data_IF_292390576350
#
_entry.id   IF_292390576350
#
_cell.length_a   1.000
_cell.length_b   1.000
_cell.length_c   1.000
_cell.angle_alpha   90.00
_cell.angle_beta   90.00
_cell.angle_gamma   90.00
#
_symmetry.space_group_name_H-M   'P 1'
#
loop_
_entity.id
_entity.type
_entity.pdbx_description
1 polymer ?
#
# COMPACT_ATOMS: atom_id res chain seq x y z
N UNK A 1 12.54 8.68 -28.28
CA UNK A 1 14.06 10.24 -28.32
C UNK A 1 14.44 9.70 -29.26
N UNK A 2 14.44 9.76 -31.28
CA UNK A 2 15.07 9.95 -31.87
C UNK A 2 16.62 10.34 -32.10
N UNK A 3 17.46 9.73 -31.67
CA UNK A 3 19.46 10.17 -31.54
C UNK A 3 20.07 9.51 -32.83
N UNK A 4 20.06 9.94 -34.19
CA UNK A 4 20.61 9.68 -35.03
C UNK A 4 21.95 9.04 -35.12
N UNK A 5 22.78 9.70 -33.95
CA UNK A 5 24.54 9.38 -33.89
C UNK A 5 24.73 8.61 -32.57
N UNK A 6 26.10 8.10 -32.40
CA UNK A 6 26.46 7.63 -31.44
C UNK A 6 26.59 7.85 -30.46
N UNK A 7 27.90 9.08 -31.02
CA UNK A 7 28.29 10.78 -29.80
C UNK A 7 27.64 11.27 -30.32
N UNK A 8 26.99 12.08 -29.35
CA UNK A 8 25.83 13.70 -29.46
C UNK A 8 26.69 14.46 -29.07
N UNK A 9 27.78 14.70 -28.49
CA UNK A 9 28.49 16.12 -27.93
C UNK A 9 30.01 15.75 -27.78
N UNK A 10 30.89 16.22 -27.86
CA UNK A 10 32.33 16.30 -27.30
C UNK A 10 32.39 17.28 -26.28
N UNK A 11 32.98 17.02 -24.72
CA UNK A 11 32.89 18.21 -23.84
C UNK A 11 34.19 17.78 -22.61
N UNK A 12 35.05 18.44 -22.45
CA UNK A 12 36.03 18.41 -21.40
C UNK A 12 37.17 17.08 -21.69
N UNK A 13 37.37 17.14 -23.32
CA UNK A 13 38.03 15.75 -23.91
C UNK A 13 37.31 14.20 -23.44
N UNK A 14 35.87 14.57 -23.08
CA UNK A 14 34.92 13.04 -23.26
C UNK A 14 33.59 13.26 -23.99
N UNK A 15 33.34 12.27 -24.67
CA UNK A 15 32.55 12.16 -25.39
C UNK A 15 30.95 11.47 -24.39
N UNK A 16 30.15 12.39 -25.14
CA UNK A 16 28.62 12.13 -24.72
C UNK A 16 27.96 11.16 -25.75
N UNK A 17 27.85 9.99 -25.34
CA UNK A 17 26.81 8.96 -26.25
C UNK A 17 25.21 9.15 -26.02
N UNK A 18 24.82 7.97 -27.19
CA UNK A 18 23.48 8.46 -27.33
C UNK A 18 22.79 7.79 -25.94
N UNK A 19 23.38 6.47 -25.18
CA UNK A 19 23.05 5.87 -24.40
C UNK A 19 22.48 6.95 -22.57
N UNK A 20 24.26 7.84 -22.77
CA UNK A 20 24.17 8.55 -21.59
C UNK A 20 23.27 9.38 -21.22
N UNK A 21 22.78 9.94 -22.56
CA UNK A 21 21.15 10.74 -22.47
C UNK A 21 20.25 10.36 -22.29
N UNK A 22 19.54 8.84 -22.77
CA UNK A 22 18.84 8.00 -21.75
C UNK A 22 18.73 7.34 -20.84
N UNK A 23 20.18 7.55 -20.10
CA UNK A 23 19.98 7.55 -18.88
C UNK A 23 19.71 8.35 -18.35
N UNK A 24 20.43 9.55 -18.44
CA UNK A 24 20.23 11.29 -18.01
C UNK A 24 18.73 11.03 -17.71
N UNK A 25 18.16 11.18 -18.72
CA UNK A 25 16.24 11.28 -19.08
C UNK A 25 15.81 10.41 -18.05
N UNK A 26 16.32 9.43 -17.81
CA UNK A 26 15.34 8.16 -16.90
C UNK A 26 15.05 8.81 -15.49
N UNK A 27 16.77 9.11 -15.66
CA UNK A 27 16.82 9.97 -13.85
C UNK A 27 15.91 10.97 -13.60
N UNK A 28 15.70 11.42 -14.31
CA UNK A 28 15.02 13.09 -14.51
C UNK A 28 13.32 12.80 -13.96
N UNK A 29 12.60 11.06 -14.29
CA UNK A 29 11.67 10.55 -14.21
C UNK A 29 10.87 11.00 -15.21
N UNK A 30 9.40 10.51 -15.06
CA UNK A 30 8.76 10.27 -16.05
C UNK A 30 7.91 11.69 -17.00
N UNK A 31 7.81 12.66 -16.23
CA UNK A 31 6.91 14.01 -16.38
C UNK A 31 7.87 14.77 -17.14
N UNK A 32 9.13 14.71 -16.66
CA UNK A 32 10.17 15.75 -17.29
C UNK A 32 10.86 14.71 -18.43
N UNK A 33 10.72 13.91 -18.56
CA UNK A 33 11.31 12.58 -19.73
C UNK A 33 9.86 12.95 -20.77
N UNK A 34 8.93 13.31 -21.05
CA UNK A 34 8.09 13.73 -21.95
C UNK A 34 8.59 14.93 -22.50
N UNK A 35 9.31 16.00 -21.62
CA UNK A 35 9.31 17.03 -22.45
C UNK A 35 10.72 17.33 -23.35
N UNK A 36 11.13 15.71 -23.47
CA UNK A 36 12.38 15.71 -23.98
C UNK A 36 12.41 14.68 -25.34
N UNK A 37 10.85 14.58 -25.84
CA UNK A 37 10.41 13.49 -26.61
C UNK A 37 10.49 13.96 -28.31
N UNK A 38 10.96 15.41 -28.35
CA UNK A 38 11.27 16.44 -29.38
C UNK A 38 12.73 16.19 -29.88
N UNK A 39 13.09 16.71 -30.72
CA UNK A 39 14.79 17.12 -31.39
C UNK A 39 15.02 18.42 -30.67
N UNK A 40 14.30 19.78 -30.24
CA UNK A 40 14.51 20.60 -29.41
C UNK A 40 14.76 19.85 -28.40
N UNK A 41 13.80 18.97 -27.48
CA UNK A 41 13.71 18.83 -26.67
C UNK A 41 15.25 17.65 -26.24
N UNK A 42 15.82 17.09 -26.75
CA UNK A 42 16.62 16.19 -26.76
C UNK A 42 18.23 17.28 -26.93
N UNK A 43 18.26 18.26 -27.70
CA UNK A 43 18.99 19.48 -27.71
C UNK A 43 19.27 19.55 -26.44
N UNK A 44 17.97 20.15 -25.60
CA UNK A 44 18.22 20.97 -24.59
C UNK A 44 18.82 20.23 -23.36
N UNK A 45 18.38 18.88 -23.64
CA UNK A 45 18.93 18.17 -22.45
C UNK A 45 20.76 17.46 -22.89
N UNK A 46 21.19 17.55 -23.97
CA UNK A 46 22.18 17.14 -24.36
C UNK A 46 23.46 18.42 -23.93
N UNK A 47 22.21 20.01 -23.99
CA UNK A 47 22.80 21.03 -23.67
C UNK A 47 23.60 21.18 -22.15
N UNK A 48 22.33 20.98 -21.54
CA UNK A 48 22.26 20.79 -19.85
C UNK A 48 23.70 19.39 -19.82
N UNK A 49 23.76 18.31 -19.91
CA UNK A 49 24.61 17.67 -19.99
C UNK A 49 26.00 18.03 -20.10
N UNK A 50 26.18 18.92 -21.25
CA UNK A 50 27.75 19.59 -21.53
C UNK A 50 27.83 20.60 -20.26
N UNK A 51 26.78 21.54 -19.66
CA UNK A 51 26.72 22.40 -18.78
C UNK A 51 27.87 21.84 -17.66
N UNK A 52 26.92 20.25 -17.20
CA UNK A 52 27.39 19.53 -16.26
C UNK A 52 28.60 19.39 -15.99
N UNK A 53 28.89 19.09 -17.35
CA UNK A 53 30.63 18.16 -17.76
C UNK A 53 31.28 19.47 -17.49
N UNK A 54 31.07 21.02 -18.07
CA UNK A 54 31.76 21.79 -18.20
C UNK A 54 32.25 21.78 -16.42
N UNK A 55 31.09 22.46 -15.81
CA UNK A 55 30.87 22.46 -14.34
C UNK A 55 31.59 21.60 -13.56
N UNK A 56 31.63 20.69 -13.90
CA UNK A 56 32.14 19.27 -12.67
C UNK A 56 34.20 19.65 -12.95
N UNK A 57 34.15 19.62 -14.19
CA UNK A 57 35.47 19.90 -14.70
C UNK A 57 36.15 21.43 -14.22
N UNK A 58 35.52 22.66 -14.40
CA UNK A 58 36.15 23.58 -13.45
C UNK A 58 36.07 23.32 -12.10
N UNK A 59 35.35 22.69 -11.40
CA UNK A 59 34.73 22.03 -10.01
C UNK A 59 36.32 21.83 -9.67
N UNK A 60 37.33 20.72 -10.68
CA UNK A 60 38.45 19.99 -10.57
C UNK A 60 39.45 20.85 -10.51
N UNK A 61 38.93 21.67 -11.53
CA UNK A 61 40.16 22.66 -11.49
C UNK A 61 40.52 23.73 -10.80
N UNK A 62 39.66 24.36 -9.91
CA UNK A 62 39.47 24.60 -8.54
C UNK A 62 39.91 23.85 -7.65
N UNK A 63 40.39 23.16 -7.37
CA UNK A 63 39.82 21.80 -6.58
C UNK A 63 39.43 21.51 -5.05
N UNK A 64 37.88 21.58 -5.62
CA UNK A 64 36.80 21.49 -5.14
C UNK A 64 36.96 20.18 -3.99
N UNK A 65 37.28 19.23 -4.73
CA UNK A 65 37.38 18.09 -4.52
C UNK A 65 38.80 18.01 -3.09
N UNK A 66 39.63 18.47 -3.40
CA UNK A 66 40.50 18.88 -1.83
C UNK A 66 39.97 19.52 -0.56
N UNK A 67 39.24 20.25 -1.15
CA UNK A 67 38.40 20.87 0.22
C UNK A 67 37.53 20.39 1.40
N UNK A 68 37.75 20.59 2.52
CA UNK A 68 37.03 19.67 3.67
C UNK A 68 35.91 19.59 3.71
N UNK A 69 34.87 20.12 3.05
CA UNK A 69 33.29 20.17 2.65
C UNK A 69 33.70 19.15 2.07
N UNK A 70 33.99 18.81 1.20
CA UNK A 70 33.96 17.89 0.29
C UNK A 70 34.25 16.55 0.71
N UNK A 71 35.43 16.63 1.06
CA UNK A 71 35.96 15.53 2.13
C UNK A 71 34.87 14.88 3.11
N UNK A 72 34.41 16.07 4.14
CA UNK A 72 33.34 15.52 4.53
C UNK A 72 32.22 15.37 4.40
N UNK A 73 31.24 15.41 3.05
CA UNK A 73 30.45 14.83 2.57
C UNK A 73 30.52 13.22 1.61
N UNK A 74 32.02 13.00 1.32
CA UNK A 74 32.62 12.20 0.55
C UNK A 74 32.47 10.75 1.76
N UNK A 75 33.18 11.22 2.81
CA UNK A 75 32.83 10.38 4.09
C UNK A 75 31.47 9.98 4.46
N UNK A 76 30.66 10.84 4.58
CA UNK A 76 29.27 10.72 5.12
C UNK A 76 28.64 10.22 3.86
N UNK A 77 28.66 9.99 2.43
CA UNK A 77 28.30 9.61 1.42
C UNK A 77 28.75 7.53 1.56
N UNK A 78 30.29 7.72 1.78
CA UNK A 78 30.85 6.35 2.09
C UNK A 78 30.00 5.28 3.06
N UNK A 79 30.08 5.72 4.17
CA UNK A 79 29.41 5.19 5.39
C UNK A 79 27.90 5.01 5.14
N UNK A 80 26.78 5.81 4.55
CA UNK A 80 25.76 5.24 3.95
C UNK A 80 25.74 4.20 3.02
N UNK A 81 26.26 4.61 2.32
CA UNK A 81 26.84 3.21 0.99
C UNK A 81 27.01 2.08 1.48
N UNK A 82 27.94 1.83 2.56
CA UNK A 82 28.65 0.89 3.29
C UNK A 82 27.48 0.51 4.00
N UNK A 83 26.95 1.50 4.34
CA UNK A 83 25.42 1.13 5.88
C UNK A 83 24.55 -0.14 4.88
N UNK A 84 24.02 0.93 3.76
CA UNK A 84 22.96 0.06 2.89
C UNK A 84 23.39 -1.05 2.05
N UNK A 85 25.07 -1.32 1.70
CA UNK A 85 25.43 -2.50 1.30
C UNK A 85 25.18 -3.58 2.22
N UNK A 86 25.81 -3.08 3.11
CA UNK A 86 26.05 -4.36 4.93
C UNK A 86 24.25 -4.62 4.98
N UNK A 87 23.49 -3.76 5.29
CA UNK A 87 22.07 -3.89 5.70
C UNK A 87 21.41 -5.18 4.14
N UNK A 88 21.44 -4.80 2.71
CA UNK A 88 21.21 -5.42 2.00
C UNK A 88 21.38 -6.78 2.17
N UNK A 89 23.15 -6.90 2.72
CA UNK A 89 23.63 -8.32 2.41
C UNK A 89 23.49 -8.95 4.02
N UNK A 90 22.84 -8.42 4.58
CA UNK A 90 22.20 -9.14 6.32
C UNK A 90 20.68 -9.16 6.38
N UNK A 91 20.24 -8.77 5.36
CA UNK A 91 18.90 -9.38 4.68
C UNK A 91 18.75 -10.50 3.98
N UNK A 92 19.76 -11.42 2.96
CA UNK A 92 20.32 -12.33 2.33
C UNK A 92 19.93 -13.22 3.34
N UNK A 93 18.61 -14.63 2.29
CA UNK A 93 18.84 -15.95 3.02
C UNK A 93 18.02 -16.42 1.65
N UNK A 94 18.34 -17.88 2.24
CA UNK A 94 18.22 -19.22 1.17
C UNK A 94 15.98 -18.87 0.89
N UNK A 95 15.96 -18.93 -0.65
CA UNK A 95 14.74 -19.11 -0.94
C UNK A 95 14.05 -20.16 0.01
N UNK A 96 12.33 -19.40 -0.11
CA UNK A 96 11.60 -20.45 0.81
C UNK A 96 11.20 -22.05 -0.22
N UNK A 97 10.97 -23.31 0.86
CA UNK A 97 10.56 -24.30 -0.15
C UNK A 97 9.53 -24.38 -0.07
N UNK A 98 8.93 -25.09 -0.67
CA UNK A 98 7.54 -25.51 -1.13
C UNK A 98 6.71 -26.37 0.04
N UNK A 99 7.67 -26.92 0.83
CA UNK A 99 7.58 -27.80 2.10
C UNK A 99 7.86 -26.38 3.48
N UNK A 100 8.16 -25.72 3.56
CA UNK A 100 8.20 -24.47 4.84
C UNK A 100 6.80 -23.58 3.93
N UNK A 101 6.34 -23.25 2.93
CA UNK A 101 5.30 -22.12 2.23
C UNK A 101 4.05 -23.02 3.27
N UNK A 102 4.01 -24.24 2.89
CA UNK A 102 2.87 -25.66 2.91
C UNK A 102 2.45 -25.22 4.09
N UNK A 103 3.60 -25.67 5.41
CA UNK A 103 3.37 -25.33 6.99
C UNK A 103 2.94 -24.51 7.00
N UNK A 104 3.18 -22.99 6.78
CA UNK A 104 2.92 -22.23 6.87
C UNK A 104 1.98 -21.68 6.76
N UNK A 105 1.62 -21.97 5.53
CA UNK A 105 -0.13 -22.00 4.93
C UNK A 105 -1.09 -22.61 5.85
N UNK A 106 -0.74 -23.74 6.68
CA UNK A 106 -1.58 -24.80 7.39
C UNK A 106 -1.70 -23.90 8.97
N UNK A 107 -0.70 -23.52 9.14
CA UNK A 107 -0.43 -22.88 10.76
C UNK A 107 -0.97 -21.75 10.62
N UNK A 108 -1.57 -20.82 9.35
CA UNK A 108 -2.01 -19.43 9.83
C UNK A 108 -3.12 -19.74 8.34
N UNK A 109 -3.93 -20.59 8.37
CA UNK A 109 -4.81 -20.42 7.02
C UNK A 109 -5.79 -19.84 7.28
N UNK A 110 -5.93 -19.54 8.19
CA UNK A 110 -7.77 -18.34 8.86
C UNK A 110 -7.29 -17.08 8.14
N UNK A 111 -5.87 -16.80 8.41
CA UNK A 111 -4.94 -15.12 7.17
C UNK A 111 -5.31 -15.34 6.33
N UNK A 112 -5.69 -15.99 5.38
CA UNK A 112 -5.27 -16.42 3.92
C UNK A 112 -7.13 -16.79 3.39
N UNK A 113 -7.97 -16.96 4.48
CA UNK A 113 -9.30 -16.87 3.94
C UNK A 113 -9.87 -15.46 3.52
N UNK A 114 -11.00 -15.21 2.81
CA UNK A 114 -11.73 -14.51 2.71
C UNK A 114 -12.79 -14.33 3.80
N UNK A 115 -12.64 -12.74 4.28
CA UNK A 115 -13.74 -12.98 5.81
C UNK A 115 -15.06 -12.82 5.91
N UNK A 116 -15.76 -13.51 6.35
CA UNK A 116 -17.24 -13.35 6.30
C UNK A 116 -17.70 -12.04 5.95
N UNK A 117 -18.88 -11.96 5.09
CA UNK A 117 -19.55 -10.14 5.12
C UNK A 117 -20.64 -10.57 5.20
N UNK A 118 -21.76 -9.37 5.09
CA UNK A 118 -23.18 -9.22 4.87
C UNK A 118 -23.18 -8.53 4.39
N UNK A 119 -24.11 -8.47 3.13
CA UNK A 119 -24.69 -7.02 2.79
C UNK A 119 -26.18 -6.58 3.38
N UNK A 120 -26.59 -5.26 3.58
CA UNK A 120 -27.73 -4.77 4.13
C UNK A 120 -28.32 -3.95 3.73
N UNK A 121 -29.21 -3.39 4.22
CA UNK A 121 -30.09 -2.21 4.18
C UNK A 121 -30.76 -1.32 5.39
N UNK A 122 -30.35 -0.07 5.99
CA UNK A 122 -31.20 -0.01 6.96
C UNK A 122 -31.87 1.26 6.97
N UNK A 123 -32.96 1.64 8.00
CA UNK A 123 -33.39 3.01 8.08
C UNK A 123 -33.12 2.93 9.45
N UNK A 124 -32.31 4.30 9.57
CA UNK A 124 -32.12 4.66 11.11
C UNK A 124 -33.22 6.17 11.00
N UNK A 125 -33.74 6.37 12.32
CA UNK A 125 -34.44 7.36 13.36
C UNK A 125 -34.03 7.78 14.31
N UNK A 126 -34.50 8.65 14.50
CA UNK A 126 -34.00 9.49 16.24
C UNK A 126 -34.91 9.00 17.31
N UNK A 127 -36.03 7.88 17.28
CA UNK A 127 -36.85 7.97 18.40
C UNK A 127 -37.18 6.19 18.12
N UNK A 128 -37.18 5.27 19.30
CA UNK A 128 -37.76 4.14 19.34
C UNK A 128 -39.36 3.86 18.39
N UNK A 129 -40.22 5.10 18.85
CA UNK A 129 -41.33 4.75 18.65
C UNK A 129 -41.37 5.24 17.28
N UNK A 130 -40.93 5.90 16.68
CA UNK A 130 -40.97 6.38 15.21
C UNK A 130 -39.98 4.72 14.44
N UNK A 131 -39.36 4.16 15.16
CA UNK A 131 -38.45 2.99 14.65
C UNK A 131 -39.73 1.70 14.50
N UNK A 132 -40.45 1.33 15.74
CA UNK A 132 -41.50 0.61 16.04
C UNK A 132 -42.94 1.37 14.59
N UNK A 133 -43.13 2.12 14.69
CA UNK A 133 -44.13 2.45 13.44
C UNK A 133 -44.12 1.97 12.04
N UNK A 134 -42.54 2.21 11.77
CA UNK A 134 -41.86 1.61 10.64
C UNK A 134 -41.66 -0.06 10.49
N UNK A 135 -41.21 -0.12 11.28
CA UNK A 135 -41.32 -1.64 11.63
C UNK A 135 -42.61 -2.78 11.82
N UNK A 136 -43.83 -1.82 11.69
CA UNK A 136 -45.63 -2.14 12.04
C UNK A 136 -45.95 -2.08 10.25
N UNK A 137 -45.05 -1.16 9.55
CA UNK A 137 -45.75 -0.94 8.08
C UNK A 137 -44.69 -1.86 7.35
N UNK A 138 -43.80 -1.95 7.61
CA UNK A 138 -43.23 -3.34 6.96
C UNK A 138 -43.35 -4.36 7.10
N UNK A 139 -44.26 -4.85 8.44
CA UNK A 139 -45.06 -6.09 8.69
C UNK A 139 -46.11 -6.40 8.22
N UNK A 140 -46.88 -5.23 8.29
CA UNK A 140 -47.78 -5.21 6.77
C UNK A 140 -47.56 -5.22 5.69
N UNK A 141 -46.27 -5.17 5.37
CA UNK A 141 -46.39 -5.32 3.53
C UNK A 141 -45.52 -4.26 2.71
N UNK A 142 -45.43 -3.17 3.58
CA UNK A 142 -45.08 -1.91 3.01
C UNK A 142 -43.27 -2.10 2.38
N UNK A 143 -43.22 -1.61 1.22
CA UNK A 143 -42.08 -1.28 0.92
C UNK A 143 -40.64 -1.02 1.96
N UNK A 144 -39.88 -1.83 2.35
CA UNK A 144 -38.34 -1.46 3.23
C UNK A 144 -37.71 -0.49 2.72
N UNK A 145 -37.55 -0.49 0.85
CA UNK A 145 -36.70 1.07 0.56
C UNK A 145 -37.51 2.46 0.22
N UNK A 146 -38.96 2.27 -0.14
CA UNK A 146 -39.60 3.49 0.03
C UNK A 146 -39.91 4.12 1.40
N UNK A 147 -40.08 2.97 2.36
CA UNK A 147 -39.87 3.85 3.93
C UNK A 147 -38.22 4.91 4.77
N UNK A 148 -37.47 3.51 3.91
CA UNK A 148 -36.19 4.28 3.85
C UNK A 148 -35.85 5.79 3.40
N UNK A 149 -36.46 5.54 2.24
CA UNK A 149 -36.06 7.05 1.00
C UNK A 149 -37.08 8.29 2.03
N UNK A 150 -38.57 7.76 2.60
CA UNK A 150 -38.69 8.62 3.40
C UNK A 150 -38.79 9.12 4.70
N UNK A 151 -38.45 7.94 5.45
CA UNK A 151 -38.25 8.60 6.98
C UNK A 151 -36.60 8.08 7.64
N UNK A 152 -35.61 7.78 6.35
CA UNK A 152 -34.37 7.47 6.97
C UNK A 152 -33.37 8.76 7.62
N UNK A 153 -33.04 8.92 8.40
CA UNK A 153 -32.26 9.80 8.48
C UNK A 153 -30.75 9.89 8.19
N UNK A 154 -30.30 8.75 7.05
CA UNK A 154 -29.33 7.74 6.94
C UNK A 154 -29.05 8.29 5.33
N UNK A 155 -27.90 9.25 4.66
CA UNK A 155 -27.60 9.21 3.51
C UNK A 155 -27.88 8.56 2.58
N UNK A 156 -27.66 6.90 2.72
CA UNK A 156 -28.20 5.68 2.23
C UNK A 156 -29.54 6.05 1.89
N UNK A 157 -30.50 6.61 2.44
CA UNK A 157 -31.94 6.53 2.27
C UNK A 157 -31.70 6.95 0.53
N UNK A 158 -31.33 7.55 -0.01
CA UNK A 158 -30.89 7.80 -1.64
C UNK A 158 -31.19 6.41 -2.66
N UNK A 159 -30.82 5.16 -1.94
CA UNK A 159 -30.42 4.48 -2.33
C UNK A 159 -31.29 2.88 -1.79
N UNK A 160 -32.68 3.61 -1.24
CA UNK A 160 -33.42 2.37 -0.30
C UNK A 160 -32.99 1.82 0.85
N UNK A 161 -31.90 2.45 1.57
CA UNK A 161 -31.05 2.24 2.98
C UNK A 161 -29.43 1.22 2.52
N UNK A 162 -29.39 0.63 1.32
CA UNK A 162 -28.88 0.28 0.75
C UNK A 162 -27.54 0.61 1.65
N UNK A 163 -26.55 -0.58 1.97
CA UNK A 163 -24.95 -0.11 2.48
C UNK A 163 -23.93 -0.64 2.03
N UNK A 164 -24.40 -1.69 0.89
CA UNK A 164 -23.43 -2.67 0.37
C UNK A 164 -22.86 -3.61 0.72
N UNK A 165 -21.86 -4.31 0.97
CA UNK A 165 -21.27 -5.18 1.43
C UNK A 165 -19.94 -5.01 2.74
N UNK A 166 -19.69 -5.31 3.38
CA UNK A 166 -19.24 -4.96 4.80
C UNK A 166 -18.90 -5.89 5.55
N UNK A 167 -17.70 -6.02 6.32
CA UNK A 167 -17.15 -7.33 7.13
C UNK A 167 -17.30 -6.67 8.31
N UNK A 168 -17.14 -8.30 9.07
CA UNK A 168 -17.50 -7.55 10.70
C UNK A 168 -16.50 -6.49 11.49
N UNK A 169 -16.66 -6.19 12.10
CA UNK A 169 -15.93 -4.62 12.68
C UNK A 169 -15.60 -3.22 11.97
N UNK A 170 -16.61 -3.86 10.81
CA UNK A 170 -16.71 -2.21 10.32
C UNK A 170 -18.20 -1.18 10.12
N UNK A 171 -19.06 -1.77 11.44
CA UNK A 171 -20.28 -0.72 11.59
C UNK A 171 -20.15 -0.66 12.84
N UNK A 172 -20.70 0.15 13.69
CA UNK A 172 -20.86 0.05 15.42
C UNK A 172 -21.09 -1.34 15.96
N UNK A 173 -20.78 -1.38 17.07
CA UNK A 173 -21.18 -2.92 18.16
C UNK A 173 -22.14 -3.56 17.76
N UNK A 174 -23.40 -2.75 18.01
CA UNK A 174 -24.71 -3.29 18.01
C UNK A 174 -25.22 -3.53 16.58
N UNK A 175 -24.91 -2.77 16.41
CA UNK A 175 -25.77 -2.64 14.43
C UNK A 175 -24.73 -3.67 14.05
N UNK A 176 -23.28 -3.72 13.87
CA UNK A 176 -21.75 -5.32 14.10
C UNK A 176 -22.88 -6.65 14.38
N UNK A 177 -23.60 -7.04 15.83
CA UNK A 177 -23.53 -8.22 16.56
C UNK A 177 -25.28 -8.93 15.93
N UNK A 178 -25.83 -7.42 16.01
CA UNK A 178 -27.30 -8.07 15.11
C UNK A 178 -27.26 -8.75 13.70
N UNK A 179 -26.36 -7.73 12.82
CA UNK A 179 -26.47 -8.07 11.69
C UNK A 179 -25.79 -9.23 11.11
N UNK A 180 -24.55 -10.35 12.03
CA UNK A 180 -23.92 -10.68 11.70
C UNK A 180 -24.93 -12.11 12.30
N UNK A 181 -26.15 -11.73 13.09
CA UNK A 181 -26.94 -12.81 13.67
C UNK A 181 -28.02 -13.16 12.99
N UNK A 182 -28.07 -12.22 11.78
CA UNK A 182 -29.55 -12.23 11.12
C UNK A 182 -29.87 -13.68 9.96
N UNK A 183 -30.96 -13.65 9.44
CA UNK A 183 -30.91 -14.89 8.57
C UNK A 183 -31.16 -13.99 7.39
N UNK A 184 -30.81 -14.03 6.08
CA UNK A 184 -31.34 -13.66 4.91
C UNK A 184 -32.96 -13.71 4.54
N UNK A 185 -32.85 -11.86 4.18
CA UNK A 185 -34.33 -11.59 4.46
C UNK A 185 -34.66 -11.36 5.34
N UNK A 186 -34.21 -11.50 6.64
CA UNK A 186 -34.65 -10.80 7.85
C UNK A 186 -34.51 -9.37 8.42
N UNK A 187 -35.85 -8.85 8.94
CA UNK A 187 -35.43 -7.45 9.16
C UNK A 187 -35.73 -7.33 10.81
N UNK A 188 -34.83 -6.91 11.35
CA UNK A 188 -34.89 -6.69 12.51
C UNK A 188 -35.65 -5.92 13.59
N UNK A 189 -36.06 -5.89 14.82
CA UNK A 189 -36.51 -5.28 15.33
C UNK A 189 -35.54 -3.86 15.75
N UNK A 190 -35.76 -2.54 16.29
CA UNK A 190 -35.29 -1.72 16.78
C UNK A 190 -34.12 -2.04 17.26
N UNK A 191 -32.62 -1.33 16.78
CA UNK A 191 -31.47 -1.74 17.11
C UNK A 191 -30.95 -0.06 17.79
N UNK A 192 -30.82 -0.23 18.76
CA UNK A 192 -30.21 1.71 19.18
C UNK A 192 -28.80 1.00 19.48
N UNK A 193 -28.19 2.23 18.38
CA UNK A 193 -26.68 2.54 18.54
C UNK A 193 -26.58 4.06 19.19
N UNK A 194 -25.32 4.29 19.09
CA UNK A 194 -24.99 5.97 19.27
C UNK A 194 -25.96 7.03 18.34
N UNK A 195 -25.75 6.21 17.06
CA UNK A 195 -26.62 7.55 16.08
C UNK A 195 -27.97 7.79 15.75
N UNK A 196 -28.64 6.34 16.78
CA UNK A 196 -30.48 6.66 16.81
C UNK A 196 -30.71 4.93 17.05
N UNK A 197 -31.73 4.74 16.42
CA UNK A 197 -32.84 3.29 16.07
C UNK A 197 -32.79 2.90 15.02
N UNK A 198 -32.53 1.69 14.23
CA UNK A 198 -32.14 1.41 13.42
C UNK A 198 -32.93 0.07 13.11
N UNK A 199 -33.80 -0.24 12.21
CA UNK A 199 -34.60 -1.33 11.29
C UNK A 199 -33.47 -1.50 10.47
N UNK A 200 -33.10 -3.17 10.07
CA UNK A 200 -31.61 -3.60 9.52
C UNK A 200 -32.37 -4.67 8.70
N UNK A 201 -32.55 -4.57 7.42
CA UNK A 201 -32.80 -6.10 6.43
C UNK A 201 -31.33 -6.35 6.36
N UNK A 202 -31.39 -7.81 6.13
CA UNK A 202 -29.94 -8.71 5.79
C UNK A 202 -30.49 -9.03 4.53
N UNK A 203 -29.68 -8.42 3.18
CA UNK A 203 -30.01 -8.67 1.95
C UNK A 203 -29.12 -10.17 1.60
N UNK A 204 -27.62 -10.41 1.91
CA UNK A 204 -26.74 -11.31 1.78
C UNK A 204 -25.71 -11.84 2.99
N UNK A 205 -25.88 -12.86 2.60
CA UNK A 205 -24.66 -13.76 3.80
C UNK A 205 -23.78 -14.07 3.09
N UNK A 206 -22.48 -14.04 2.67
CA UNK A 206 -21.43 -14.06 2.93
C UNK A 206 -20.12 -14.88 3.62
N UNK A 207 -20.39 -16.24 3.68
CA UNK A 207 -19.61 -16.94 4.67
C UNK A 207 -17.82 -16.55 4.36
N UNK A 208 -17.19 -17.15 5.13
CA UNK A 208 -15.85 -16.73 4.84
C UNK A 208 -14.97 -18.33 4.22
N UNK A 209 -14.79 -17.85 3.37
CA UNK A 209 -13.78 -18.71 2.46
C UNK A 209 -12.77 -18.89 2.20
N UNK A 210 -12.33 -20.17 3.18
CA UNK A 210 -11.29 -20.69 3.08
C UNK A 210 -10.11 -20.54 1.18
N UNK A 211 -9.21 -20.06 0.72
CA UNK A 211 -8.69 -19.84 -0.33
C UNK A 211 -7.55 -21.13 0.12
N UNK A 212 -7.28 -21.55 -1.27
CA UNK A 212 -6.94 -22.55 -1.45
C UNK A 212 -5.33 -22.32 -1.17
N UNK A 213 -4.15 -23.69 -1.12
CA UNK A 213 -2.51 -22.95 -0.93
C UNK A 213 -2.32 -22.51 -2.67
N UNK A 214 -2.47 -22.79 -3.53
CA UNK A 214 -2.22 -22.14 -4.70
C UNK A 214 -2.59 -20.70 -5.03
N UNK A 215 -3.99 -20.64 -4.74
CA UNK A 215 -4.51 -19.83 -4.99
C UNK A 215 -3.70 -18.16 -4.25
N UNK A 216 -2.95 -18.67 -2.89
CA UNK A 216 -2.59 -17.90 -2.00
C UNK A 216 -1.08 -17.92 -1.55
N UNK A 217 -0.58 -19.11 -2.84
CA UNK A 217 0.94 -19.42 -2.39
C UNK A 217 1.93 -17.76 -2.71
N UNK A 218 1.78 -17.37 -3.74
CA UNK A 218 2.55 -15.91 -3.89
C UNK A 218 2.49 -14.94 -2.29
N UNK A 219 1.08 -14.85 -1.80
CA UNK A 219 0.92 -14.13 -0.67
C UNK A 219 1.63 -14.27 0.62
N UNK A 220 1.74 -16.10 0.78
CA UNK A 220 2.37 -16.98 1.59
C UNK A 220 3.97 -16.72 1.61
N UNK A 221 4.38 -16.95 0.25
CA UNK A 221 5.78 -16.45 -0.25
C UNK A 221 6.17 -15.45 0.65
N UNK A 222 5.42 -14.40 0.08
CA UNK A 222 6.02 -12.93 0.41
C UNK A 222 5.80 -12.92 2.08
N UNK A 223 5.43 -13.85 2.55
CA UNK A 223 4.94 -13.89 4.27
C UNK A 223 6.23 -14.57 4.82
N UNK A 224 6.33 -15.62 4.41
CA UNK A 224 7.74 -16.29 5.00
C UNK A 224 8.83 -15.62 4.47
N UNK A 225 9.08 -15.28 3.42
CA UNK A 225 10.25 -14.64 2.89
C UNK A 225 10.57 -13.90 3.66
N UNK A 226 9.34 -12.82 4.13
CA UNK A 226 9.81 -11.30 5.27
C UNK A 226 10.11 -12.19 6.56
N UNK A 227 9.85 -13.18 7.09
CA UNK A 227 10.25 -13.76 8.32
C UNK A 227 11.70 -14.42 8.21
N UNK A 228 11.77 -15.04 7.03
CA UNK A 228 13.47 -15.39 6.55
C UNK A 228 14.31 -14.30 6.50
N UNK A 229 13.83 -13.18 5.75
CA UNK A 229 14.82 -12.24 5.96
C UNK A 229 14.58 -11.57 7.28
N UNK A 230 14.12 -11.37 8.28
CA UNK A 230 13.74 -11.49 9.59
C UNK A 230 15.24 -11.82 10.44
N UNK A 231 14.93 -12.84 10.24
CA UNK A 231 15.77 -13.57 11.40
C UNK A 231 17.13 -13.47 10.65
N UNK A 232 17.40 -13.78 9.25
CA UNK A 232 18.36 -13.70 9.04
C UNK A 232 19.30 -12.25 9.58
N UNK A 233 18.34 -11.03 9.19
CA UNK A 233 19.23 -9.98 10.00
C UNK A 233 19.26 -9.85 11.28
N UNK A 234 18.03 -10.58 12.31
CA UNK A 234 18.45 -10.36 13.82
C UNK A 234 19.71 -11.57 14.00
N UNK A 235 20.10 -12.63 12.95
CA UNK A 235 21.16 -13.49 13.22
C UNK A 235 22.92 -12.56 13.30
N UNK A 236 22.38 -11.54 12.11
CA UNK A 236 23.68 -10.91 11.93
C UNK A 236 23.84 -9.88 13.18
N UNK A 237 22.99 -9.11 13.39
CA UNK A 237 22.78 -7.79 14.06
C UNK A 237 22.99 -8.59 15.63
N UNK A 238 23.07 -9.88 15.88
CA UNK A 238 23.25 -10.51 16.92
C UNK A 238 24.86 -10.84 16.94
N UNK A 239 25.04 -11.57 16.15
CA UNK A 239 26.75 -11.59 16.25
C UNK A 239 27.34 -10.57 16.02
N UNK A 240 26.77 -9.13 15.52
CA UNK A 240 27.32 -8.00 15.64
C UNK A 240 27.69 -6.93 16.72
N UNK A 241 26.43 -7.32 17.53
CA UNK A 241 26.36 -6.89 19.11
C UNK A 241 27.65 -7.65 20.44
N UNK A 242 27.82 -9.04 19.85
CA UNK A 242 28.70 -9.68 20.29
C UNK A 242 30.17 -8.96 20.37
N UNK A 243 30.40 -8.60 18.79
CA UNK A 243 31.94 -8.30 18.54
C UNK A 243 32.29 -6.90 18.89
N UNK A 244 31.12 -6.15 18.86
CA UNK A 244 31.04 -4.41 19.04
C UNK A 244 31.17 -4.03 20.53
N UNK A 245 30.12 -5.07 20.93
CA UNK A 245 29.61 -4.92 22.53
C UNK A 245 29.55 -3.02 22.63
N UNK A 246 27.72 -2.73 21.46
CA UNK A 246 27.71 -1.15 21.92
C UNK A 246 27.16 -1.25 23.01
N UNK A 247 27.22 0.41 23.51
CA UNK A 247 26.63 0.90 24.76
C UNK A 247 26.15 1.80 24.81
N UNK A 248 24.38 1.90 25.28
CA UNK A 248 23.57 2.74 24.66
C UNK A 248 22.94 3.91 25.89
N UNK A 249 23.16 4.65 25.98
CA UNK A 249 22.81 6.30 26.79
C UNK A 249 21.51 6.54 26.58
N UNK A 250 20.61 6.50 27.09
CA UNK A 250 19.23 6.84 27.08
C UNK A 250 18.56 7.28 28.36
#
# INVERSE_FOLDING_TARGET
MEINKEVVAKVCGKEIKKEDVVNFANMLGPQLTMQFQSKDGVKKLVEEMVNQAMLYNNAIDEKLDESEEYKAEMEKAKENILTNMAFKKALECEEATDEELKNYYNEFKDEFSEPESRSASHILVDSVDKAKDIKAKIDKGEDFASLAQEHSACPSKANGGDLGTFHRGQMVKEFDDKVFSMNIGEISEPVKTQFGYHIIKLNEINDAKARSFDEVKDEVRAHVMQIKQMNAFKAVIDSLKDKYKPEIFV
#
